data_IF_569200939655
#
_entry.id   IF_569200939655
#
_cell.length_a   1.000
_cell.length_b   1.000
_cell.length_c   1.000
_cell.angle_alpha   90.00
_cell.angle_beta   90.00
_cell.angle_gamma   90.00
#
_symmetry.space_group_name_H-M   'P 1'
#
loop_
_entity.id
_entity.type
_entity.pdbx_description
1 polymer ?
#
# COMPACT_ATOMS: atom_id res chain seq x y z
N UNK A 1 -47.37 -43.76 34.93
CA UNK A 1 -46.67 -42.57 35.92
C UNK A 1 -46.99 -41.83 35.00
N UNK A 2 -47.74 -40.88 35.12
CA UNK A 2 -48.74 -40.42 35.89
C UNK A 2 -47.84 -39.16 36.77
N UNK A 3 -48.16 -37.56 36.21
CA UNK A 3 -47.96 -36.77 37.33
C UNK A 3 -47.08 -36.26 37.97
N UNK A 4 -46.58 -34.73 38.22
CA UNK A 4 -47.41 -33.26 37.79
C UNK A 4 -46.19 -32.48 38.37
N UNK A 5 -46.24 -31.00 37.95
CA UNK A 5 -45.85 -30.02 38.95
C UNK A 5 -45.20 -29.57 40.41
N UNK A 6 -44.20 -29.04 40.22
CA UNK A 6 -44.42 -27.56 40.86
C UNK A 6 -43.13 -27.36 42.30
N UNK A 7 -43.00 -26.13 42.13
CA UNK A 7 -42.68 -25.18 43.43
C UNK A 7 -41.31 -25.56 44.05
N UNK A 8 -40.63 -25.18 44.78
CA UNK A 8 -40.57 -23.90 44.60
C UNK A 8 -39.21 -23.22 45.54
N UNK A 9 -38.54 -21.88 45.34
CA UNK A 9 -37.84 -20.91 46.53
C UNK A 9 -35.87 -21.24 46.59
N UNK A 10 -36.19 -19.82 47.08
CA UNK A 10 -34.71 -19.37 47.96
C UNK A 10 -33.29 -18.70 47.45
N UNK A 11 -33.14 -17.53 46.94
CA UNK A 11 -32.47 -16.34 47.54
C UNK A 11 -30.90 -16.81 47.19
N UNK A 12 -30.27 -15.48 46.69
CA UNK A 12 -29.10 -14.98 46.94
C UNK A 12 -27.68 -15.41 47.08
N UNK A 13 -27.04 -15.15 46.68
CA UNK A 13 -25.59 -14.50 46.97
C UNK A 13 -24.48 -13.90 45.50
N UNK A 14 -24.12 -13.04 46.27
CA UNK A 14 -22.26 -12.19 45.73
C UNK A 14 -22.33 -11.98 44.34
N UNK A 15 -22.70 -11.08 44.00
CA UNK A 15 -21.12 -9.64 44.19
C UNK A 15 -20.06 -10.61 43.47
N UNK A 16 -19.46 -9.87 42.14
CA UNK A 16 -18.21 -9.13 41.77
C UNK A 16 -18.08 -8.56 40.37
N UNK A 17 -17.21 -7.59 40.14
CA UNK A 17 -17.56 -6.60 39.66
C UNK A 17 -16.26 -6.96 38.32
N UNK A 18 -15.97 -7.04 37.01
CA UNK A 18 -15.29 -6.97 36.00
C UNK A 18 -15.96 -6.49 35.25
N UNK A 19 -15.97 -5.44 34.56
CA UNK A 19 -16.28 -5.42 33.00
C UNK A 19 -14.75 -4.56 32.48
N UNK A 20 -14.40 -5.78 32.17
CA UNK A 20 -13.21 -5.57 30.99
C UNK A 20 -13.88 -5.10 29.62
N UNK A 21 -13.38 -3.79 29.51
CA UNK A 21 -13.95 -3.33 28.28
C UNK A 21 -13.12 -4.20 26.98
N UNK A 22 -13.43 -4.46 26.07
CA UNK A 22 -12.85 -5.03 24.83
C UNK A 22 -11.75 -3.77 24.50
N UNK A 23 -10.42 -4.03 24.56
CA UNK A 23 -9.46 -3.34 23.62
C UNK A 23 -9.96 -3.44 21.89
N UNK A 24 -10.75 -2.36 21.38
CA UNK A 24 -10.57 -2.63 20.13
C UNK A 24 -9.14 -2.64 19.59
N UNK A 25 -8.13 -3.39 19.54
CA UNK A 25 -7.24 -3.19 18.38
C UNK A 25 -7.95 -3.28 17.55
N UNK A 26 -7.38 -2.02 16.89
CA UNK A 26 -7.54 -1.62 15.65
C UNK A 26 -6.02 -2.91 15.07
N UNK A 27 -6.47 -3.95 14.51
CA UNK A 27 -5.73 -4.60 13.61
C UNK A 27 -5.86 -4.25 12.37
N UNK A 28 -4.66 -3.31 12.15
CA UNK A 28 -4.22 -2.76 10.83
C UNK A 28 -4.54 -3.94 10.00
N UNK A 29 -5.43 -4.16 9.19
CA UNK A 29 -5.18 -5.62 8.05
C UNK A 29 -4.66 -5.18 7.35
N UNK A 30 -3.15 -5.37 7.21
CA UNK A 30 -2.11 -5.54 5.97
C UNK A 30 -2.72 -6.56 4.83
N UNK A 31 -3.92 -5.63 4.23
CA UNK A 31 -4.56 -6.06 3.20
C UNK A 31 -3.61 -6.56 2.09
N UNK A 32 -3.40 -7.66 1.97
CA UNK A 32 -2.47 -8.30 1.04
C UNK A 32 -3.27 -8.23 0.01
N UNK A 33 -2.46 -8.21 -1.25
CA UNK A 33 -2.91 -7.86 -2.97
C UNK A 33 -4.26 -9.05 -3.15
N UNK A 34 -5.87 -7.79 -3.31
CA UNK A 34 -6.78 -8.96 -3.46
C UNK A 34 -6.67 -8.58 -4.96
N UNK A 35 -7.22 -10.19 -6.00
CA UNK A 35 -7.33 -10.01 -7.07
C UNK A 35 -8.92 -9.87 -6.79
N UNK A 36 -9.78 -8.78 -7.95
CA UNK A 36 -10.96 -8.68 -8.32
C UNK A 36 -10.99 -9.84 -9.86
N UNK A 37 -12.44 -10.30 -10.23
CA UNK A 37 -12.89 -11.72 -10.85
C UNK A 37 -11.56 -11.38 -12.26
N UNK A 38 -11.42 -12.88 -12.16
CA UNK A 38 -10.30 -13.70 -13.19
C UNK A 38 -9.31 -13.97 -12.79
N UNK A 39 -8.99 -15.41 -13.57
CA UNK A 39 -7.04 -15.90 -12.97
C UNK A 39 -6.91 -14.69 -14.00
N UNK A 40 -6.27 -13.55 -13.71
CA UNK A 40 -5.33 -12.77 -14.14
C UNK A 40 -4.63 -12.14 -13.52
N UNK A 41 -3.35 -12.26 -14.40
CA UNK A 41 -1.97 -12.12 -13.26
C UNK A 41 -1.92 -10.69 -13.12
N UNK A 42 -1.62 -10.31 -12.00
CA UNK A 42 -1.28 -8.61 -11.35
C UNK A 42 -0.11 -8.45 -11.12
N UNK A 43 0.84 -7.62 -11.49
CA UNK A 43 1.97 -6.92 -10.88
C UNK A 43 1.79 -5.42 -10.32
N UNK A 44 2.09 -5.48 -8.94
CA UNK A 44 1.46 -4.96 -7.81
C UNK A 44 3.27 -4.09 -7.48
N UNK A 45 3.13 -2.58 -7.45
CA UNK A 45 4.12 -2.18 -6.95
C UNK A 45 3.98 -1.34 -6.04
N UNK A 46 4.56 -1.56 -4.79
CA UNK A 46 4.00 -0.96 -3.05
C UNK A 46 5.11 -0.04 -2.61
N UNK A 47 5.09 1.06 -3.00
CA UNK A 47 6.18 2.13 -2.44
C UNK A 47 6.27 2.59 -1.25
N UNK A 48 7.35 2.10 -0.57
CA UNK A 48 8.09 3.12 0.72
C UNK A 48 8.28 4.43 0.43
N UNK A 49 8.03 5.26 2.03
CA UNK A 49 8.32 6.11 1.81
C UNK A 49 9.89 6.83 1.64
N UNK A 50 10.71 6.07 1.39
CA UNK A 50 12.20 6.22 1.28
C UNK A 50 12.41 6.05 -0.55
N UNK A 51 11.63 5.63 -1.45
CA UNK A 51 11.37 5.66 -2.50
C UNK A 51 11.55 3.92 -2.89
N UNK A 52 11.67 3.31 -2.19
CA UNK A 52 12.12 1.90 -2.51
C UNK A 52 10.61 1.41 -2.51
N UNK A 53 10.55 -0.11 -3.27
CA UNK A 53 9.06 -0.62 -3.75
C UNK A 53 8.83 -2.24 -3.27
N UNK A 54 7.91 -2.58 -2.37
CA UNK A 54 7.84 -4.18 -2.93
C UNK A 54 7.34 -4.33 -4.31
N UNK A 55 7.67 -5.02 -5.42
CA UNK A 55 7.26 -5.50 -6.44
C UNK A 55 7.07 -6.60 -6.33
N UNK A 56 5.07 -6.91 -6.34
CA UNK A 56 4.79 -8.64 -6.46
C UNK A 56 3.99 -8.51 -7.95
N UNK A 57 4.56 -10.23 -8.14
CA UNK A 57 3.74 -10.72 -8.99
C UNK A 57 2.39 -11.55 -8.65
N UNK A 58 1.23 -11.44 -9.13
CA UNK A 58 0.24 -12.01 -8.05
C UNK A 58 -0.35 -12.98 -8.86
N UNK A 59 -0.36 -14.27 -9.02
CA UNK A 59 -1.10 -15.37 -10.33
C UNK A 59 -2.23 -15.66 -9.12
N UNK A 60 -3.21 -15.69 -9.94
CA UNK A 60 -5.25 -16.27 -9.28
C UNK A 60 -5.00 -17.68 -10.02
N UNK A 61 -5.66 -18.95 -9.55
CA UNK A 61 -5.77 -19.63 -9.95
C UNK A 61 -7.13 -20.19 -9.30
N UNK A 62 -8.42 -20.47 -10.48
CA UNK A 62 -9.88 -20.86 -10.25
C UNK A 62 -9.97 -22.16 -10.00
N UNK A 63 -10.13 -22.58 -8.55
CA UNK A 63 -9.95 -24.01 -8.43
C UNK A 63 -11.55 -25.00 -8.99
N UNK A 64 -12.56 -23.91 -9.03
CA UNK A 64 -13.78 -24.84 -10.22
C UNK A 64 -13.28 -25.65 -11.57
N UNK A 65 -12.10 -24.99 -12.14
CA UNK A 65 -11.02 -25.90 -12.92
C UNK A 65 -10.61 -27.04 -12.73
N UNK A 66 -10.20 -28.08 -13.16
CA UNK A 66 -9.40 -28.99 -12.30
C UNK A 66 -8.18 -28.69 -12.56
N UNK A 67 -7.85 -28.46 -13.86
CA UNK A 67 -6.11 -27.75 -14.51
C UNK A 67 -5.78 -27.04 -13.57
N UNK A 68 -6.38 -26.15 -12.93
CA UNK A 68 -5.59 -25.18 -12.71
C UNK A 68 -5.27 -25.41 -11.38
N UNK A 69 -6.74 -25.89 -10.46
CA UNK A 69 -6.04 -26.95 -9.21
C UNK A 69 -5.01 -27.14 -9.06
N UNK A 70 -4.60 -28.70 -9.98
CA UNK A 70 -4.02 -29.45 -10.26
C UNK A 70 -1.95 -28.54 -10.33
N UNK A 71 -2.29 -27.60 -11.48
CA UNK A 71 -1.63 -26.79 -11.61
C UNK A 71 -0.61 -25.91 -10.29
N UNK A 72 -1.94 -25.69 -9.47
CA UNK A 72 -1.57 -24.57 -8.23
C UNK A 72 -0.87 -25.77 -7.08
N UNK A 73 -1.17 -26.98 -7.20
CA UNK A 73 -1.17 -28.00 -6.06
C UNK A 73 0.52 -28.74 -6.58
N UNK A 74 0.66 -28.54 -7.69
CA UNK A 74 1.81 -28.69 -8.56
C UNK A 74 2.59 -27.75 -8.19
N UNK A 75 2.42 -26.67 -8.01
CA UNK A 75 3.82 -25.50 -7.85
C UNK A 75 3.64 -25.65 -6.13
N UNK A 76 2.50 -25.78 -5.31
CA UNK A 76 2.92 -25.71 -4.15
C UNK A 76 3.68 -26.77 -3.76
N UNK A 77 3.78 -28.16 -4.06
CA UNK A 77 4.51 -28.90 -3.53
C UNK A 77 5.82 -29.39 -4.16
N UNK A 78 6.46 -28.67 -5.40
CA UNK A 78 7.30 -28.14 -5.90
C UNK A 78 8.06 -27.10 -5.56
N UNK A 79 9.23 -27.24 -4.51
CA UNK A 79 9.68 -25.76 -3.91
C UNK A 79 10.79 -25.45 -5.54
N UNK A 80 11.44 -26.43 -6.02
CA UNK A 80 12.57 -25.99 -7.43
C UNK A 80 11.12 -24.95 -8.09
N UNK A 81 10.79 -25.29 -8.72
CA UNK A 81 9.47 -25.25 -9.31
C UNK A 81 9.00 -23.73 -8.95
N UNK A 82 8.98 -23.52 -7.51
CA UNK A 82 8.90 -21.84 -6.74
C UNK A 82 10.03 -20.90 -7.41
N UNK A 83 11.43 -21.77 -6.96
CA UNK A 83 12.86 -20.99 -6.84
C UNK A 83 12.52 -20.42 -8.68
N UNK A 84 12.63 -21.88 -9.34
CA UNK A 84 12.56 -21.01 -10.92
C UNK A 84 11.82 -20.18 -11.12
N UNK A 85 10.70 -20.15 -11.16
CA UNK A 85 9.82 -19.09 -11.56
C UNK A 85 10.22 -17.78 -10.23
N UNK A 86 10.54 -17.66 -9.22
CA UNK A 86 10.78 -16.46 -8.57
C UNK A 86 12.74 -15.93 -9.04
N UNK A 87 13.25 -16.99 -9.72
CA UNK A 87 14.94 -16.49 -10.49
C UNK A 87 14.53 -15.63 -11.62
N UNK A 88 13.27 -16.38 -12.50
CA UNK A 88 13.04 -15.76 -13.53
C UNK A 88 12.26 -14.55 -13.79
N UNK A 89 11.35 -14.10 -12.54
CA UNK A 89 11.09 -12.88 -12.23
C UNK A 89 12.00 -11.86 -11.84
N UNK A 90 12.75 -12.49 -10.85
CA UNK A 90 13.92 -11.42 -10.25
C UNK A 90 14.56 -11.02 -11.84
N UNK A 91 15.55 -11.99 -12.47
CA UNK A 91 16.38 -11.84 -13.22
C UNK A 91 15.55 -10.71 -14.51
N UNK A 92 14.10 -10.42 -14.93
CA UNK A 92 13.33 -10.01 -15.27
C UNK A 92 13.81 -8.29 -15.08
N UNK A 93 13.11 -8.60 -13.67
CA UNK A 93 13.17 -6.84 -13.03
C UNK A 93 14.51 -6.29 -12.95
N UNK A 94 15.71 -7.43 -13.15
CA UNK A 94 17.17 -7.18 -12.99
C UNK A 94 17.26 -6.28 -13.89
N UNK A 95 17.21 -7.11 -15.31
CA UNK A 95 18.05 -6.90 -16.24
C UNK A 95 16.62 -5.36 -17.22
N UNK A 96 15.56 -5.03 -16.51
CA UNK A 96 14.93 -3.73 -16.47
C UNK A 96 15.89 -2.68 -15.62
N UNK A 97 15.68 -2.89 -14.41
CA UNK A 97 16.70 -2.04 -13.77
C UNK A 97 17.99 -1.61 -14.71
N UNK A 98 19.12 -2.69 -14.57
CA UNK A 98 20.02 -2.75 -15.38
C UNK A 98 20.02 -1.76 -16.84
N UNK A 99 19.17 -1.64 -17.49
CA UNK A 99 18.61 -0.93 -18.64
C UNK A 99 18.63 0.59 -18.68
N UNK A 100 17.98 1.05 -17.27
CA UNK A 100 17.78 2.23 -16.92
C UNK A 100 19.12 3.21 -16.06
N UNK A 101 20.32 2.49 -16.09
CA UNK A 101 20.55 3.47 -15.29
C UNK A 101 22.30 2.40 -15.53
N UNK A 102 23.21 3.53 -15.62
CA UNK A 102 25.02 2.71 -15.64
C UNK A 102 25.68 3.63 -14.30
N UNK A 103 24.61 4.15 -13.55
CA UNK A 103 25.39 4.73 -12.59
C UNK A 103 25.11 4.12 -11.07
N UNK A 104 24.17 3.27 -11.16
CA UNK A 104 23.57 2.63 -9.98
C UNK A 104 23.20 2.61 -8.93
N UNK A 105 22.31 3.33 -8.35
CA UNK A 105 21.63 2.91 -6.66
C UNK A 105 20.56 2.22 -6.81
N UNK A 106 19.96 1.77 -7.99
CA UNK A 106 18.82 1.04 -7.99
C UNK A 106 19.63 -0.45 -7.83
N UNK A 107 18.58 -1.15 -7.09
CA UNK A 107 18.99 -2.62 -6.65
C UNK A 107 17.34 -3.63 -6.47
N UNK A 108 17.89 -4.92 -7.20
CA UNK A 108 17.02 -5.59 -6.72
C UNK A 108 17.21 -6.12 -5.78
N UNK A 109 16.90 -6.73 -4.33
CA UNK A 109 17.17 -7.15 -3.23
C UNK A 109 15.62 -8.43 -2.91
N UNK A 110 16.35 -9.48 -1.71
CA UNK A 110 15.10 -9.91 -1.39
C UNK A 110 14.18 -10.57 -2.36
N UNK A 111 14.32 -11.85 -1.62
CA UNK A 111 12.94 -12.23 -2.51
C UNK A 111 12.40 -13.52 -2.11
N UNK A 112 10.66 -13.58 -2.22
CA UNK A 112 9.56 -14.63 -1.22
C UNK A 112 8.56 -14.54 -2.26
N UNK A 113 8.37 -15.66 -1.75
CA UNK A 113 7.01 -16.54 -2.62
C UNK A 113 5.94 -17.14 -1.33
N UNK A 114 4.91 -16.57 -1.82
CA UNK A 114 3.74 -16.51 -0.54
C UNK A 114 3.15 -17.28 -1.60
N UNK A 115 1.87 -18.76 -0.77
CA UNK A 115 1.29 -19.23 -1.59
C UNK A 115 0.06 -19.72 -0.90
N UNK A 116 -1.05 -19.13 -1.26
CA UNK A 116 -2.32 -19.10 -0.36
C UNK A 116 -3.38 -19.72 -1.06
N UNK A 117 -4.32 -20.42 0.29
CA UNK A 117 -5.58 -21.25 -0.59
C UNK A 117 -6.90 -20.03 0.07
N UNK A 118 -7.62 -20.20 -0.30
CA UNK A 118 -9.00 -19.66 -0.49
C UNK A 118 -10.22 -20.67 -0.92
N UNK A 119 -11.68 -20.83 -0.68
CA UNK A 119 -12.29 -21.69 -0.82
C UNK A 119 -12.22 -21.83 -2.37
N UNK A 120 -12.27 -21.40 -3.51
CA UNK A 120 -12.63 -21.76 -4.66
C UNK A 120 -11.35 -20.96 -5.36
N UNK A 121 -10.29 -20.68 -4.51
CA UNK A 121 -8.80 -20.26 -5.45
C UNK A 121 -7.83 -20.54 -4.41
N UNK A 122 -6.91 -20.65 -5.80
CA UNK A 122 -5.39 -20.46 -5.13
C UNK A 122 -4.60 -19.30 -5.28
N UNK A 123 -3.60 -18.72 -4.62
CA UNK A 123 -2.77 -17.45 -4.80
C UNK A 123 -2.07 -17.44 -4.61
N UNK A 124 -0.89 -17.39 -5.68
CA UNK A 124 0.57 -17.15 -5.97
C UNK A 124 1.39 -15.86 -6.14
N UNK A 125 2.00 -15.14 -4.62
CA UNK A 125 2.67 -13.98 -4.52
C UNK A 125 4.39 -14.39 -4.71
N UNK A 126 4.66 -14.09 -5.98
CA UNK A 126 6.70 -13.72 -5.73
C UNK A 126 7.11 -12.38 -5.79
N UNK A 127 7.48 -11.82 -4.79
CA UNK A 127 7.46 -10.46 -4.29
C UNK A 127 9.28 -10.70 -4.28
N UNK A 128 9.76 -9.38 -4.66
CA UNK A 128 11.30 -9.13 -4.76
C UNK A 128 10.62 -7.40 -4.24
N UNK A 129 11.67 -7.03 -3.31
CA UNK A 129 12.41 -5.64 -3.39
C UNK A 129 13.35 -4.54 -4.11
N UNK A 130 12.52 -3.75 -4.66
CA UNK A 130 13.56 -2.68 -5.45
C UNK A 130 14.02 -1.45 -4.69
N UNK A 131 15.45 -1.42 -4.19
CA UNK A 131 15.76 -0.73 -4.01
C UNK A 131 15.64 0.75 -4.95
N UNK A 132 15.33 2.19 -4.47
CA UNK A 132 15.01 3.23 -5.23
C UNK A 132 14.37 3.23 -6.47
N UNK A 133 13.45 2.70 -6.87
CA UNK A 133 12.26 2.92 -7.80
C UNK A 133 11.92 3.85 -7.85
N UNK A 134 11.59 4.57 -7.00
CA UNK A 134 10.66 6.20 -6.77
C UNK A 134 11.82 7.06 -6.66
N UNK A 135 12.21 8.40 -7.45
CA UNK A 135 13.05 9.62 -6.94
C UNK A 135 12.19 10.03 -5.72
N UNK A 136 13.17 10.57 -4.75
CA UNK A 136 12.26 11.27 -3.46
C UNK A 136 13.16 12.95 -3.63
N UNK A 137 11.67 13.65 -3.67
CA UNK A 137 12.56 14.83 -3.93
C UNK A 137 11.35 15.62 -2.65
N UNK A 138 12.12 16.08 -1.19
CA UNK A 138 11.66 16.39 -0.29
C UNK A 138 10.34 15.30 0.25
N UNK A 139 9.10 15.75 0.30
CA UNK A 139 7.83 14.62 0.22
C UNK A 139 7.30 14.44 -0.59
N UNK A 140 7.62 14.12 -2.01
CA UNK A 140 7.37 14.09 -3.12
C UNK A 140 8.04 12.86 -4.35
N UNK A 141 7.32 11.64 -4.38
CA UNK A 141 8.07 10.23 -4.89
C UNK A 141 7.39 10.46 -6.19
N UNK A 142 8.41 10.06 -7.38
CA UNK A 142 8.46 10.15 -8.35
C UNK A 142 8.85 8.94 -9.11
N UNK A 143 7.93 8.07 -9.43
CA UNK A 143 8.10 6.90 -10.20
C UNK A 143 8.02 7.29 -11.67
N UNK A 144 9.23 7.15 -12.69
CA UNK A 144 9.29 7.06 -13.99
C UNK A 144 10.00 5.67 -14.50
N UNK A 145 11.45 5.95 -14.84
CA UNK A 145 12.13 4.86 -14.92
C UNK A 145 11.67 3.44 -14.24
N UNK A 146 11.69 2.05 -14.35
CA UNK A 146 11.92 1.41 -15.85
C UNK A 146 10.56 1.81 -16.33
N UNK A 147 9.41 1.93 -16.12
CA UNK A 147 8.49 1.66 -16.72
C UNK A 147 8.06 3.08 -18.02
N UNK A 148 8.89 4.19 -17.76
CA UNK A 148 8.88 5.08 -18.60
C UNK A 148 9.77 4.49 -20.06
N UNK A 149 11.00 3.79 -20.08
CA UNK A 149 10.83 3.30 -21.49
C UNK A 149 11.34 1.92 -21.99
N UNK A 150 9.78 1.71 -22.42
CA UNK A 150 9.16 0.26 -23.70
C UNK A 150 9.59 -0.80 -22.52
N UNK A 151 8.29 -0.32 -21.02
CA UNK A 151 8.14 -1.28 -20.30
C UNK A 151 6.78 -1.73 -20.89
N UNK A 152 5.91 -2.70 -21.51
CA UNK A 152 5.11 -3.70 -21.91
C UNK A 152 4.68 -4.11 -20.93
N UNK A 153 3.31 -4.84 -20.56
CA UNK A 153 2.95 -6.02 -19.62
C UNK A 153 1.64 -6.22 -20.27
N UNK A 154 1.27 -8.02 -20.68
CA UNK A 154 0.12 -8.40 -20.71
C UNK A 154 -0.40 -8.42 -19.79
N UNK A 155 -0.01 -7.62 -18.62
CA UNK A 155 -0.91 -7.90 -16.87
C UNK A 155 -1.45 -6.69 -16.33
N UNK A 156 -2.50 -6.94 -15.61
CA UNK A 156 -2.51 -5.80 -14.75
C UNK A 156 -1.35 -4.87 -13.97
N UNK A 157 -1.26 -3.81 -14.02
CA UNK A 157 -0.30 -3.31 -12.90
C UNK A 157 -1.19 -2.34 -12.04
N UNK A 158 -0.96 -2.66 -10.77
CA UNK A 158 -1.32 -1.48 -9.75
C UNK A 158 -0.14 -0.93 -9.16
N UNK A 159 -0.18 0.66 -9.56
CA UNK A 159 1.00 1.23 -8.42
C UNK A 159 0.02 1.75 -7.38
N UNK A 160 0.53 1.46 -5.79
CA UNK A 160 -0.06 1.83 -4.40
C UNK A 160 1.35 2.87 -3.84
N UNK A 161 0.90 3.72 -3.20
CA UNK A 161 1.60 4.46 -2.73
C UNK A 161 1.69 4.42 -0.83
N UNK A 162 3.05 4.86 -0.17
CA UNK A 162 2.33 4.79 1.31
C UNK A 162 1.09 5.19 1.59
N UNK A 163 0.94 4.71 3.45
CA UNK A 163 -0.16 4.82 3.52
C UNK A 163 -0.40 6.27 3.91
N UNK A 164 -1.57 6.95 3.38
CA UNK A 164 -1.64 8.22 3.68
C UNK A 164 -0.86 9.46 3.15
N UNK A 165 -0.42 8.39 1.85
CA UNK A 165 0.09 9.42 0.36
C UNK A 165 -0.99 9.67 -0.43
N UNK A 166 -0.59 10.89 -1.30
CA UNK A 166 -1.67 11.34 -2.50
C UNK A 166 -1.21 11.42 -3.81
N UNK A 167 -2.03 10.48 -4.01
CA UNK A 167 -1.23 10.44 -5.84
C UNK A 167 -1.76 11.60 -6.66
N UNK A 168 -0.65 12.33 -6.87
CA UNK A 168 -1.26 13.84 -7.32
C UNK A 168 -1.41 13.75 -9.04
N UNK A 169 -0.39 12.51 -9.63
CA UNK A 169 -0.92 12.61 -10.94
C UNK A 169 -0.27 11.16 -11.19
N UNK A 170 -0.84 11.12 -12.76
CA UNK A 170 -0.26 9.94 -13.01
C UNK A 170 -0.49 9.56 -14.75
N UNK A 171 0.66 9.41 -15.45
CA UNK A 171 0.79 9.17 -16.67
C UNK A 171 0.09 7.93 -17.23
N UNK A 172 -0.19 8.01 -18.33
CA UNK A 172 -1.81 6.99 -18.90
C UNK A 172 -2.92 7.22 -17.93
N UNK A 173 -3.90 7.12 -18.43
CA UNK A 173 -5.53 7.26 -17.22
C UNK A 173 -5.42 5.77 -17.02
N UNK A 174 -5.63 5.70 -15.23
CA UNK A 174 -5.65 4.65 -14.72
C UNK A 174 -7.15 4.25 -14.61
N UNK A 175 -7.70 2.87 -15.42
CA UNK A 175 -8.72 2.41 -15.07
C UNK A 175 -9.25 2.30 -13.70
N UNK A 176 -8.81 2.41 -12.73
CA UNK A 176 -9.03 2.53 -11.40
C UNK A 176 -7.89 3.39 -10.66
N UNK A 177 -8.86 4.67 -10.27
CA UNK A 177 -7.98 5.72 -9.43
C UNK A 177 -8.38 5.98 -7.81
N UNK A 178 -7.55 5.71 -6.67
CA UNK A 178 -7.96 6.05 -5.28
C UNK A 178 -6.88 6.81 -4.70
N UNK A 179 -7.27 7.79 -3.48
CA UNK A 179 -6.20 8.62 -3.33
C UNK A 179 -4.54 8.79 -3.25
N UNK A 180 -4.36 6.93 -2.56
CA UNK A 180 -2.88 6.42 -3.30
C UNK A 180 -2.51 5.50 -3.79
N UNK A 181 -3.45 5.24 -5.01
CA UNK A 181 -3.38 3.91 -5.66
C UNK A 181 -3.93 4.07 -6.98
N UNK A 182 -3.38 3.55 -8.50
CA UNK A 182 -3.39 3.72 -9.35
C UNK A 182 -3.78 2.34 -10.26
N UNK A 183 -4.51 1.93 -11.17
CA UNK A 183 -4.31 0.39 -11.86
C UNK A 183 -4.95 1.01 -13.38
N UNK A 184 -3.78 0.17 -13.80
CA UNK A 184 -3.72 -0.06 -15.21
C UNK A 184 -4.24 -1.30 -16.01
N UNK A 185 -5.07 -1.57 -17.12
CA UNK A 185 -5.31 -2.92 -17.54
C UNK A 185 -4.24 -3.50 -18.01
N UNK A 186 -4.36 -4.89 -18.16
CA UNK A 186 -3.18 -5.53 -19.24
C UNK A 186 -3.08 -4.48 -20.67
N UNK A 187 -1.93 -4.77 -21.40
CA UNK A 187 -1.54 -4.64 -22.00
C UNK A 187 -1.68 -2.97 -22.44
N UNK A 188 -1.73 -1.87 -21.38
CA UNK A 188 -0.87 -0.83 -21.48
C UNK A 188 0.42 -0.37 -21.57
N UNK A 189 0.77 0.45 -22.83
CA UNK A 189 2.16 0.88 -23.15
C UNK A 189 2.45 2.06 -22.21
N UNK A 190 3.15 1.69 -21.34
CA UNK A 190 3.99 2.58 -20.44
C UNK A 190 5.25 3.29 -20.67
N UNK A 191 4.92 3.74 -22.05
CA UNK A 191 5.94 4.78 -22.91
C UNK A 191 6.13 5.87 -22.41
N UNK A 192 6.81 6.55 -21.50
CA UNK A 192 6.84 8.04 -21.25
C UNK A 192 6.01 7.97 -19.55
N UNK A 193 6.08 6.78 -18.96
CA UNK A 193 5.13 6.91 -17.90
C UNK A 193 5.65 7.80 -16.86
N UNK A 194 4.92 8.53 -15.81
CA UNK A 194 5.58 8.90 -14.72
C UNK A 194 3.92 9.20 -13.75
N UNK A 195 4.13 8.49 -12.30
CA UNK A 195 3.68 8.45 -11.35
C UNK A 195 3.88 9.64 -10.63
N UNK A 196 2.90 10.27 -9.57
CA UNK A 196 3.81 11.33 -9.11
C UNK A 196 3.01 11.36 -7.68
N UNK A 197 3.65 11.34 -6.23
CA UNK A 197 2.93 11.12 -4.76
C UNK A 197 3.38 12.13 -3.80
N UNK A 198 2.35 12.79 -3.22
CA UNK A 198 2.65 13.42 -2.27
C UNK A 198 2.58 12.97 -0.98
N UNK A 199 3.71 12.84 -0.22
CA UNK A 199 3.38 11.85 1.65
C UNK A 199 2.65 13.49 1.99
N UNK A 200 2.02 12.41 2.97
CA UNK A 200 1.40 13.37 4.28
C UNK A 200 2.34 14.60 5.05
N UNK A 201 1.75 15.67 5.38
CA UNK A 201 2.71 16.59 5.76
C UNK A 201 2.58 16.50 7.48
N UNK A 202 3.12 15.93 8.33
CA UNK A 202 3.31 16.09 9.51
C UNK A 202 3.00 17.19 9.77
N UNK A 203 1.66 17.04 9.98
CA UNK A 203 0.91 18.29 11.32
C UNK A 203 2.11 17.88 12.78
N UNK A 204 2.90 18.98 12.74
CA UNK A 204 3.55 19.48 13.88
C UNK A 204 1.83 19.92 14.82
N UNK A 205 1.72 18.85 15.80
CA UNK A 205 1.02 19.39 16.79
C UNK A 205 1.64 19.88 17.65
N UNK A 206 1.66 21.26 17.38
CA UNK A 206 2.03 21.95 18.21
C UNK A 206 0.79 22.08 19.19
N UNK A 207 1.38 20.96 19.96
CA UNK A 207 1.16 20.84 21.50
C UNK A 207 1.15 22.49 22.16
N UNK A 208 -0.10 23.18 22.57
CA UNK A 208 0.34 24.31 23.68
C UNK A 208 0.53 23.28 24.68
N UNK A 209 1.57 22.98 25.40
CA UNK A 209 1.53 22.59 26.55
C UNK A 209 1.87 24.12 27.42
N UNK A 210 1.28 24.54 27.51
CA UNK A 210 0.60 25.26 28.30
C UNK A 210 0.55 25.32 29.76
N UNK A 211 1.94 24.61 30.23
CA UNK A 211 2.33 24.17 31.73
C UNK A 211 3.04 25.37 32.04
N UNK A 212 2.39 26.53 32.87
CA UNK A 212 3.12 27.29 33.87
C UNK A 212 1.52 27.50 34.86
N UNK A 213 2.07 26.61 35.84
CA UNK A 213 1.65 27.45 37.81
C UNK A 213 1.69 28.37 37.63
N UNK A 214 0.76 29.48 38.03
CA UNK A 214 0.89 30.15 38.74
C UNK A 214 0.25 31.29 39.15
N UNK A 215 -0.85 31.61 40.15
CA UNK A 215 -1.78 32.52 40.77
C UNK A 215 -1.82 33.79 39.62
N UNK A 216 -2.82 34.21 39.61
CA UNK A 216 -3.49 35.67 39.55
C UNK A 216 -4.55 36.11 38.18
N UNK A 217 -5.43 36.48 38.86
CA UNK A 217 -6.93 37.12 38.32
C UNK A 217 -6.66 37.90 37.20
N UNK A 218 -7.14 37.79 36.21
CA UNK A 218 -7.49 39.11 35.03
C UNK A 218 -6.87 38.82 33.98
N UNK A 219 -7.66 38.66 33.01
CA UNK A 219 -7.25 39.44 31.20
C UNK A 219 -7.54 38.71 30.39
N UNK A 220 -8.57 40.19 29.72
CA UNK A 220 -9.17 39.50 28.40
C UNK A 220 -8.31 40.05 27.39
N UNK A 221 -7.90 39.10 26.54
CA UNK A 221 -7.85 40.13 25.43
C UNK A 221 -8.08 39.39 23.72
N UNK A 222 -8.63 40.36 23.08
CA UNK A 222 -8.87 39.63 21.75
C UNK A 222 -7.15 39.86 20.41
N UNK A 223 -7.38 38.73 19.70
CA UNK A 223 -6.56 39.10 18.49
C UNK A 223 -7.36 38.43 17.14
N UNK A 224 -8.12 38.94 16.42
CA UNK A 224 -7.88 40.29 15.46
C UNK A 224 -7.24 39.66 14.27
N UNK A 225 -8.29 38.85 12.98
CA UNK A 225 -7.71 38.69 11.89
C UNK A 225 -7.08 40.21 11.31
N UNK A 226 -6.27 40.09 10.47
CA UNK A 226 -5.41 41.18 9.45
C UNK A 226 -4.99 40.49 8.35
N UNK A 227 -5.83 40.56 7.36
CA UNK A 227 -4.84 39.86 5.62
C UNK A 227 -4.01 41.02 5.22
N UNK A 228 -2.90 40.96 4.36
CA UNK A 228 -2.23 41.91 3.28
C UNK A 228 -1.99 40.85 2.46
N UNK A 229 -2.45 41.48 1.35
CA UNK A 229 -2.38 41.13 -0.10
C UNK A 229 -1.45 42.29 -0.31
N UNK A 230 -0.15 42.38 -0.71
CA UNK A 230 0.32 43.13 -1.59
C UNK A 230 1.17 42.33 -2.57
N UNK A 231 1.24 42.31 -4.07
CA UNK A 231 2.35 41.96 -5.20
C UNK A 231 3.18 43.23 -5.81
N UNK A 232 4.06 42.96 -6.10
CA UNK A 232 5.29 43.78 -6.74
C UNK A 232 6.21 43.26 -7.23
N UNK A 233 5.88 43.20 -8.93
CA UNK A 233 6.75 42.68 -9.93
C UNK A 233 8.13 44.10 -9.77
N UNK A 234 9.34 43.49 -10.03
CA UNK A 234 10.19 44.64 -10.47
C UNK A 234 11.26 43.55 -11.66
N UNK A 235 10.84 43.96 -13.06
CA UNK A 235 11.17 43.85 -14.04
C UNK A 235 12.60 45.19 -14.30
N UNK A 236 13.82 44.72 -14.08
CA UNK A 236 14.75 45.55 -14.78
C UNK A 236 15.73 45.26 -15.41
N UNK A 237 15.69 45.38 -16.48
CA UNK A 237 16.37 45.26 -17.77
C UNK A 237 16.92 46.61 -18.15
N UNK A 238 18.44 47.01 -18.40
CA UNK A 238 19.33 48.05 -18.42
C UNK A 238 20.79 47.88 -17.86
N UNK A 239 21.97 47.65 -18.04
CA UNK A 239 22.63 48.21 -19.53
C UNK A 239 23.71 47.16 -20.18
#
# INVERSE_FOLDING_TARGET
MRSRLAALCIASILLSSGIAAPVAGSSASHDGPTLEDGAESTLHINLSEGGDATVTLVTGYNFTQADERDAFESLREDEGAQSDLLERFTGRLQSVAAAVDNDSEQAVSEHSVDLRTTDERGLAAFSVTWDGLATVDDRTLTVTEPFASGFETDRTVVLEGPANATLESASHDPTVETDNRATWDAGTDFDGFEAVLSLPTEDSDTGVTGADDTSGLGGLVSVATLAVFLGGKTHLARE
#
